data_IF_749201871715
#
_entry.id   IF_749201871715
#
_cell.length_a   1.000
_cell.length_b   1.000
_cell.length_c   1.000
_cell.angle_alpha   90.00
_cell.angle_beta   90.00
_cell.angle_gamma   90.00
#
_symmetry.space_group_name_H-M   'P 1'
#
loop_
_entity.id
_entity.type
_entity.pdbx_description
1 polymer ?
#
# COMPACT_ATOMS: atom_id res chain seq x y z
N UNK A 1 3.05 -22.00 -21.70
CA UNK A 1 3.46 -21.13 -20.66
C UNK A 1 4.56 -21.19 -19.51
N UNK A 2 5.23 -20.45 -19.37
CA UNK A 2 6.31 -20.64 -18.46
C UNK A 2 6.00 -19.69 -17.46
N UNK A 3 5.21 -20.97 -16.27
CA UNK A 3 4.75 -20.26 -14.60
C UNK A 3 6.19 -19.69 -13.99
N UNK A 4 6.03 -18.72 -13.51
CA UNK A 4 7.01 -17.85 -12.67
C UNK A 4 6.48 -18.10 -11.23
N UNK A 5 5.33 -19.03 -10.89
CA UNK A 5 4.92 -18.58 -9.42
C UNK A 5 5.80 -19.50 -8.34
N UNK A 6 6.57 -18.63 -7.63
CA UNK A 6 6.94 -19.18 -6.16
C UNK A 6 5.86 -20.50 -5.46
N UNK A 7 6.16 -21.21 -5.53
CA UNK A 7 5.59 -22.69 -4.72
C UNK A 7 6.44 -23.09 -3.41
N UNK A 8 7.56 -22.41 -3.25
CA UNK A 8 8.37 -22.58 -1.84
C UNK A 8 9.15 -21.48 -1.62
N UNK A 9 8.68 -20.52 -0.34
CA UNK A 9 9.74 -19.76 0.24
C UNK A 9 10.45 -20.23 1.70
N UNK A 10 11.67 -20.09 1.89
CA UNK A 10 12.46 -20.85 3.19
C UNK A 10 11.66 -20.39 4.49
N UNK A 11 10.61 -19.24 4.45
CA UNK A 11 10.18 -18.57 5.81
C UNK A 11 8.63 -18.14 5.84
N UNK A 12 7.93 -17.47 4.91
CA UNK A 12 6.45 -17.37 4.54
C UNK A 12 5.76 -18.78 4.27
N UNK A 13 4.58 -18.87 4.78
CA UNK A 13 3.82 -20.22 4.42
C UNK A 13 3.44 -19.88 2.81
N UNK A 14 2.93 -20.39 1.70
CA UNK A 14 2.11 -20.28 1.20
C UNK A 14 0.50 -20.77 0.77
N UNK A 15 -0.01 -19.93 1.22
CA UNK A 15 -1.59 -20.71 1.37
C UNK A 15 -2.28 -21.24 0.09
N UNK A 16 -3.48 -21.87 0.07
CA UNK A 16 -3.50 -22.17 -1.20
C UNK A 16 -4.70 -21.40 -1.41
N UNK A 17 -4.72 -20.86 -2.48
CA UNK A 17 -5.53 -19.85 -2.80
C UNK A 17 -6.81 -20.07 -4.41
N UNK A 18 -7.67 -19.91 -4.41
CA UNK A 18 -8.61 -20.25 -5.26
C UNK A 18 -8.30 -19.26 -6.78
N UNK A 19 -8.38 -19.80 -7.70
CA UNK A 19 -7.75 -19.55 -9.17
C UNK A 19 -8.77 -18.43 -9.80
N UNK A 20 -8.28 -17.36 -10.34
CA UNK A 20 -9.19 -16.18 -10.11
C UNK A 20 -8.63 -15.93 -11.76
N UNK A 21 -9.62 -15.85 -12.70
CA UNK A 21 -9.26 -15.33 -14.51
C UNK A 21 -9.12 -13.80 -14.37
N UNK A 22 -8.26 -12.97 -15.39
CA UNK A 22 -8.40 -11.85 -15.60
C UNK A 22 -7.50 -11.82 -17.37
N UNK A 23 -7.55 -11.01 -17.40
CA UNK A 23 -6.90 -10.70 -18.86
C UNK A 23 -5.92 -9.42 -18.76
N UNK A 24 -4.80 -10.14 -19.94
CA UNK A 24 -3.97 -9.07 -19.82
C UNK A 24 -3.44 -8.53 -21.30
N UNK A 25 -3.27 -7.74 -22.05
CA UNK A 25 -3.33 -7.14 -23.44
C UNK A 25 -4.59 -7.92 -23.95
N UNK A 26 -5.93 -8.19 -23.47
CA UNK A 26 -6.83 -9.25 -24.19
C UNK A 26 -6.68 -10.75 -24.57
N UNK A 27 -5.48 -11.31 -23.31
CA UNK A 27 -5.17 -12.44 -23.46
C UNK A 27 -5.23 -12.93 -22.13
N UNK A 28 -6.22 -14.19 -21.92
CA UNK A 28 -6.43 -14.93 -20.57
C UNK A 28 -5.25 -15.00 -19.62
N UNK A 29 -5.33 -14.40 -18.78
CA UNK A 29 -4.18 -14.98 -17.36
C UNK A 29 -4.89 -15.28 -16.35
N UNK A 30 -3.89 -16.21 -15.70
CA UNK A 30 -4.60 -17.05 -13.95
C UNK A 30 -3.71 -15.92 -12.61
N UNK A 31 -4.50 -15.41 -11.81
CA UNK A 31 -4.26 -15.16 -10.33
C UNK A 31 -4.72 -16.10 -9.43
N UNK A 32 -4.13 -15.87 -8.01
CA UNK A 32 -4.99 -16.21 -7.08
C UNK A 32 -5.56 -15.16 -6.43
N UNK A 33 -6.77 -15.39 -5.61
CA UNK A 33 -8.27 -14.62 -5.16
C UNK A 33 -6.85 -13.59 -3.95
N UNK A 34 -6.83 -12.71 -3.74
CA UNK A 34 -6.21 -11.23 -3.26
C UNK A 34 -4.46 -11.21 -3.91
N UNK A 35 -4.39 -11.42 -4.73
CA UNK A 35 -3.17 -10.99 -5.25
C UNK A 35 -3.11 -9.74 -5.90
N UNK A 36 -1.95 -9.05 -6.11
CA UNK A 36 -1.97 -7.93 -6.86
C UNK A 36 -1.56 -8.25 -7.80
N UNK A 37 -2.08 -7.12 -9.02
CA UNK A 37 -1.78 -7.64 -10.31
C UNK A 37 -0.41 -7.46 -10.61
N UNK A 38 0.55 -6.52 -10.15
CA UNK A 38 1.88 -7.10 -10.10
C UNK A 38 2.16 -8.26 -10.10
N UNK A 39 1.94 -8.66 -8.80
CA UNK A 39 2.64 -10.70 -8.71
C UNK A 39 2.06 -11.27 -9.69
N UNK A 40 0.56 -11.19 -10.09
CA UNK A 40 -0.01 -11.77 -10.79
C UNK A 40 0.62 -11.51 -12.39
N UNK A 41 0.62 -10.52 -12.53
CA UNK A 41 1.60 -10.20 -13.89
C UNK A 41 3.03 -11.02 -14.23
N UNK A 42 3.83 -11.09 -12.87
CA UNK A 42 5.07 -11.90 -12.83
C UNK A 42 4.94 -13.53 -12.88
N UNK A 43 4.08 -13.96 -12.04
CA UNK A 43 3.47 -15.15 -12.13
C UNK A 43 3.06 -15.40 -13.48
N UNK A 44 2.26 -14.85 -14.75
CA UNK A 44 2.70 -15.35 -15.70
C UNK A 44 3.58 -15.06 -16.64
N UNK A 45 4.71 -14.38 -16.37
CA UNK A 45 5.47 -14.03 -17.18
C UNK A 45 5.88 -12.85 -17.65
N UNK A 46 5.03 -12.07 -17.32
CA UNK A 46 4.97 -10.44 -17.62
C UNK A 46 5.70 -9.52 -16.89
N UNK A 47 6.95 -8.99 -17.36
CA UNK A 47 7.88 -8.12 -16.62
C UNK A 47 7.85 -6.95 -17.12
N UNK A 48 7.38 -6.30 -18.45
CA UNK A 48 7.25 -4.92 -19.06
C UNK A 48 6.02 -4.70 -18.98
N UNK A 49 5.29 -3.80 -17.96
CA UNK A 49 3.90 -3.11 -17.89
C UNK A 49 3.61 -2.07 -19.10
N UNK A 50 4.33 -1.67 -19.48
CA UNK A 50 4.35 -0.66 -20.71
C UNK A 50 5.53 0.20 -21.08
N UNK A 51 5.55 0.99 -21.28
CA UNK A 51 6.89 1.86 -22.22
C UNK A 51 6.62 3.65 -21.94
N UNK A 52 7.58 3.69 -21.24
CA UNK A 52 7.76 5.48 -20.86
C UNK A 52 7.39 6.31 -22.39
N UNK A 53 6.77 7.84 -21.78
CA UNK A 53 6.28 7.95 -23.42
C UNK A 53 7.15 8.96 -23.94
N UNK A 54 8.46 9.18 -23.09
CA UNK A 54 9.62 10.41 -23.79
C UNK A 54 10.83 9.36 -24.20
N UNK A 55 10.89 8.51 -24.08
CA UNK A 55 12.06 7.57 -24.88
C UNK A 55 11.82 5.91 -24.80
N UNK A 56 10.59 6.00 -24.76
CA UNK A 56 9.93 4.54 -25.09
C UNK A 56 10.39 3.26 -24.20
N UNK A 57 11.80 3.85 -23.04
CA UNK A 57 12.24 2.75 -22.27
C UNK A 57 11.35 2.17 -21.35
N UNK A 58 11.28 0.75 -21.67
CA UNK A 58 10.44 -0.27 -20.63
C UNK A 58 10.16 -0.09 -19.60
N UNK A 59 9.21 0.12 -19.00
CA UNK A 59 8.46 0.17 -17.24
C UNK A 59 7.50 -1.34 -16.40
N UNK A 60 8.04 -1.00 -15.42
CA UNK A 60 7.42 -2.73 -14.91
C UNK A 60 7.43 -2.50 -13.51
N UNK A 61 7.89 -3.59 -12.54
CA UNK A 61 8.00 -3.61 -11.06
C UNK A 61 9.39 -2.92 -10.86
N UNK A 62 9.04 -1.45 -9.71
CA UNK A 62 10.33 -0.81 -9.60
C UNK A 62 10.29 -1.13 -7.84
N UNK A 63 9.54 -0.41 -7.63
CA UNK A 63 9.70 -0.42 -5.54
C UNK A 63 8.92 -1.45 -5.02
N UNK A 64 8.09 -2.44 -5.61
CA UNK A 64 6.90 -2.93 -5.23
C UNK A 64 6.34 -2.44 -3.41
N UNK A 65 5.69 -0.57 -3.85
CA UNK A 65 5.60 -0.66 -2.27
C UNK A 65 4.10 0.65 -2.64
N UNK A 66 4.08 0.94 -3.59
CA UNK A 66 2.80 1.47 -3.90
C UNK A 66 3.58 3.46 -4.19
N UNK A 67 4.67 3.65 -4.26
CA UNK A 67 5.65 5.02 -4.17
C UNK A 67 6.15 5.33 -5.56
N UNK A 68 6.57 4.73 -5.92
CA UNK A 68 6.91 4.77 -7.48
C UNK A 68 6.16 5.51 -8.49
N UNK A 69 5.07 4.60 -8.43
CA UNK A 69 4.13 4.34 -9.60
C UNK A 69 5.00 4.20 -11.22
N UNK A 70 5.80 3.68 -11.27
CA UNK A 70 6.96 2.71 -12.83
C UNK A 70 6.01 1.78 -12.94
N UNK A 71 4.96 1.00 -12.37
CA UNK A 71 4.26 0.19 -12.64
C UNK A 71 3.11 0.39 -12.60
N UNK A 72 2.42 1.29 -13.19
CA UNK A 72 1.46 1.81 -14.28
C UNK A 72 0.87 1.11 -14.95
N UNK A 73 -0.22 0.83 -15.06
CA UNK A 73 -1.67 -0.61 -15.70
C UNK A 73 -2.84 0.44 -15.78
N UNK A 74 -3.60 -0.18 -17.00
CA UNK A 74 -4.82 0.71 -17.13
C UNK A 74 -5.61 -1.23 -16.52
N UNK A 75 -6.68 -0.73 -15.18
CA UNK A 75 -7.30 -1.69 -15.09
C UNK A 75 -8.51 -1.27 -15.25
N UNK A 76 -9.65 -1.68 -15.92
CA UNK A 76 -10.83 -2.54 -16.80
C UNK A 76 -10.65 0.05 -17.16
N UNK A 77 -9.77 0.35 -18.03
CA UNK A 77 -9.71 1.54 -18.46
C UNK A 77 -9.27 2.80 -17.41
N UNK A 78 -8.78 2.19 -15.88
CA UNK A 78 -8.22 3.42 -15.18
C UNK A 78 -7.13 3.21 -14.54
N UNK A 79 -6.46 4.15 -14.63
CA UNK A 79 -4.56 4.13 -14.33
C UNK A 79 -4.81 3.64 -12.95
N UNK A 80 -3.76 2.71 -12.45
CA UNK A 80 -4.02 2.00 -11.38
C UNK A 80 -1.66 1.49 -11.23
N UNK A 81 -1.76 1.67 -10.01
CA UNK A 81 -0.51 0.82 -9.18
C UNK A 81 -0.80 -0.26 -9.16
N UNK A 82 -0.50 -1.25 -9.80
CA UNK A 82 -0.28 -2.78 -10.38
C UNK A 82 -0.09 -3.10 -9.02
N UNK A 83 0.81 -2.65 -8.19
CA UNK A 83 1.52 -3.44 -6.93
C UNK A 83 1.03 -2.94 -6.10
N UNK A 84 -0.08 -2.14 -5.89
CA UNK A 84 -1.26 -1.75 -4.90
C UNK A 84 -2.71 -2.21 -4.95
N UNK A 85 -3.10 -2.36 -6.67
CA UNK A 85 -4.02 -3.44 -6.80
C UNK A 85 -4.43 -4.70 -6.92
N UNK A 86 -5.75 -5.10 -6.10
CA UNK A 86 -5.74 -6.89 -6.34
C UNK A 86 -6.91 -6.86 -7.42
N UNK A 87 -6.64 -8.29 -8.31
CA UNK A 87 -6.91 -8.85 -9.34
C UNK A 87 -8.47 -8.88 -8.57
N UNK A 88 -9.03 -9.05 -9.41
CA UNK A 88 -10.74 -8.98 -9.83
C UNK A 88 -10.82 -10.32 -10.92
N UNK A 89 -12.26 -11.05 -10.79
CA UNK A 89 -12.31 -12.17 -11.31
C UNK A 89 -12.91 -11.31 -12.86
N UNK A 90 -12.58 -11.68 -13.86
CA UNK A 90 -12.66 -10.83 -15.56
C UNK A 90 -12.10 -9.46 -15.29
N UNK A 91 -11.79 -9.13 -14.58
CA UNK A 91 -10.99 -7.69 -14.55
C UNK A 91 -9.84 -7.40 -15.88
N UNK A 92 -9.71 -6.65 -17.22
CA UNK A 92 -8.76 -6.48 -17.77
C UNK A 92 -8.15 -5.36 -17.36
N UNK A 93 -6.77 -5.86 -17.90
CA UNK A 93 -5.25 -5.06 -17.54
C UNK A 93 -4.86 -4.81 -18.81
N UNK A 94 -4.26 -3.52 -19.01
CA UNK A 94 -3.83 -3.19 -20.32
C UNK A 94 -2.33 -2.31 -19.80
N UNK A 95 -1.63 -2.58 -21.17
CA UNK A 95 -0.59 -1.83 -20.44
C UNK A 95 -0.44 -0.45 -21.09
N UNK A 96 0.52 0.38 -20.51
CA UNK A 96 0.46 1.50 -20.39
C UNK A 96 1.87 1.91 -21.85
N UNK A 97 1.39 2.29 -23.00
CA UNK A 97 1.85 2.76 -24.03
C UNK A 97 1.83 4.23 -24.05
N UNK A 98 2.89 5.04 -23.89
CA UNK A 98 2.25 6.11 -23.75
C UNK A 98 1.98 6.82 -22.64
N UNK A 99 0.89 8.16 -22.88
CA UNK A 99 -0.07 8.64 -22.48
C UNK A 99 -1.43 8.04 -22.67
N UNK A 100 -1.83 7.51 -21.64
CA UNK A 100 -3.53 6.67 -21.20
C UNK A 100 -4.18 8.15 -21.97
N UNK A 101 -5.10 7.51 -22.60
CA UNK A 101 -6.60 9.05 -23.06
C UNK A 101 -7.37 8.72 -21.80
N UNK A 102 -7.91 9.78 -20.85
CA UNK A 102 -9.07 9.97 -19.97
C UNK A 102 -9.79 9.70 -20.75
N UNK A 103 -11.01 9.14 -19.58
CA UNK A 103 -12.38 8.34 -19.71
C UNK A 103 -13.28 10.03 -19.99
N UNK A 104 -14.09 9.96 -21.17
CA UNK A 104 -14.77 11.15 -21.02
C UNK A 104 -15.98 10.98 -20.21
N UNK A 105 -15.87 12.14 -19.61
CA UNK A 105 -16.96 12.46 -18.40
C UNK A 105 -18.00 13.16 -18.88
N UNK A 106 -19.07 12.63 -18.81
CA UNK A 106 -20.49 13.17 -18.94
C UNK A 106 -21.35 13.71 -18.15
N UNK A 107 -20.74 13.68 -16.59
CA UNK A 107 -21.53 14.70 -15.78
C UNK A 107 -20.66 15.16 -14.53
N UNK A 108 -20.81 16.41 -14.14
CA UNK A 108 -19.38 16.93 -13.40
C UNK A 108 -20.34 16.23 -11.77
N UNK A 109 -19.34 15.70 -11.17
CA UNK A 109 -19.22 15.07 -9.31
C UNK A 109 -20.39 16.70 -8.79
N UNK A 110 -21.34 16.14 -7.77
CA UNK A 110 -21.82 17.27 -7.24
C UNK A 110 -20.77 17.32 -6.26
N UNK A 111 -20.86 18.31 -5.64
CA UNK A 111 -19.95 19.01 -4.23
C UNK A 111 -21.01 19.00 -3.35
N UNK A 112 -20.07 18.11 -2.40
CA UNK A 112 -21.08 17.56 -0.94
C UNK A 112 -20.36 18.72 0.08
N UNK A 113 -20.98 18.49 1.23
CA UNK A 113 -20.45 19.59 2.34
C UNK A 113 -19.62 18.05 2.91
N UNK A 114 -18.20 18.78 3.24
CA UNK A 114 -17.23 17.76 3.81
C UNK A 114 -17.63 17.44 4.94
N UNK A 115 -17.71 16.04 5.44
CA UNK A 115 -17.89 15.73 7.01
C UNK A 115 -16.77 16.66 7.96
N UNK A 116 -16.68 16.75 9.53
CA UNK A 116 -15.80 17.24 9.99
C UNK A 116 -15.78 16.49 11.31
N UNK A 117 -14.56 15.91 11.81
CA UNK A 117 -14.25 15.10 13.06
C UNK A 117 -13.64 15.89 13.81
N UNK A 118 -14.05 16.17 15.31
CA UNK A 118 -13.22 16.36 15.98
C UNK A 118 -12.07 14.81 16.62
N UNK A 119 -10.96 15.29 17.37
CA UNK A 119 -9.78 13.54 18.07
C UNK A 119 -9.21 14.18 18.67
N UNK A 120 -9.04 13.51 20.27
CA UNK A 120 -7.90 14.18 20.87
C UNK A 120 -6.33 14.25 20.19
N UNK A 121 -6.20 12.74 19.58
CA UNK A 121 -5.29 12.45 18.66
C UNK A 121 -5.22 11.81 17.75
N UNK A 122 -4.63 12.55 16.77
CA UNK A 122 -4.96 11.84 14.95
C UNK A 122 -3.24 11.78 15.23
N UNK A 123 -3.04 10.39 14.68
CA UNK A 123 -1.67 9.21 14.44
C UNK A 123 -1.60 9.18 13.03
N UNK A 124 -0.38 9.81 11.86
CA UNK A 124 -0.52 9.28 10.86
C UNK A 124 0.44 8.20 10.38
N UNK A 125 0.47 6.85 9.85
CA UNK A 125 1.03 5.42 9.98
C UNK A 125 1.03 5.03 11.00
N UNK A 126 0.57 4.02 10.40
CA UNK A 126 0.24 2.70 11.14
C UNK A 126 1.39 1.53 11.27
N UNK A 127 2.71 2.41 11.05
CA UNK A 127 4.29 1.90 11.57
C UNK A 127 4.30 1.37 12.74
N UNK A 128 5.07 1.08 12.98
CA UNK A 128 6.11 0.68 14.79
C UNK A 128 5.88 1.78 15.23
N UNK A 129 6.56 2.94 14.74
CA UNK A 129 6.45 3.95 15.87
C UNK A 129 5.04 4.51 15.73
N UNK A 130 4.08 4.16 14.98
CA UNK A 130 2.73 4.74 15.23
C UNK A 130 2.05 3.97 16.09
N UNK A 131 2.13 2.96 15.51
CA UNK A 131 1.21 1.71 16.34
C UNK A 131 1.94 1.89 18.13
N UNK A 132 2.84 1.65 18.59
CA UNK A 132 3.24 1.97 19.49
C UNK A 132 3.13 3.16 20.23
N UNK A 133 3.37 4.37 19.65
CA UNK A 133 2.65 6.10 19.85
C UNK A 133 1.03 5.88 20.27
N UNK A 134 0.37 5.22 19.55
CA UNK A 134 -0.85 4.43 19.82
C UNK A 134 -1.43 4.24 21.48
N UNK A 135 -0.70 2.91 21.20
CA UNK A 135 -0.58 2.14 22.49
C UNK A 135 -0.25 2.48 23.90
N UNK A 136 0.71 3.22 23.36
CA UNK A 136 0.96 4.27 24.97
C UNK A 136 0.05 5.23 25.56
N UNK A 137 -0.18 6.22 24.27
CA UNK A 137 -1.06 6.87 24.63
C UNK A 137 -2.80 6.31 25.19
N UNK A 138 -3.14 5.13 24.15
CA UNK A 138 -4.25 4.51 25.10
C UNK A 138 -4.22 4.24 26.31
N UNK A 139 -3.04 3.35 26.63
CA UNK A 139 -2.82 3.07 28.21
C UNK A 139 -2.94 4.06 28.85
N UNK A 140 -2.76 5.37 28.91
CA UNK A 140 -3.01 6.69 29.57
C UNK A 140 -4.06 7.43 29.35
N UNK A 141 -5.02 6.89 28.67
CA UNK A 141 -6.60 6.84 28.85
C UNK A 141 -7.18 8.03 27.43
N UNK A 142 -5.95 8.17 26.67
CA UNK A 142 -6.00 9.37 25.87
C UNK A 142 -7.05 8.37 24.37
N UNK A 143 -7.94 9.20 23.90
CA UNK A 143 -8.73 8.35 22.81
C UNK A 143 -7.26 8.72 21.80
N UNK A 144 -7.52 8.04 20.40
CA UNK A 144 -6.73 8.21 19.36
C UNK A 144 -7.29 7.96 18.30
N UNK A 145 -7.11 8.53 17.13
CA UNK A 145 -7.22 7.67 15.70
C UNK A 145 -5.92 7.63 15.08
N UNK A 146 -5.74 6.35 14.79
CA UNK A 146 -5.12 5.83 13.96
C UNK A 146 -4.84 5.40 12.26
N UNK A 147 -4.52 6.50 11.57
CA UNK A 147 -4.72 6.46 9.98
C UNK A 147 -3.21 5.89 9.42
N UNK A 148 -3.69 4.83 8.50
CA UNK A 148 -2.70 4.17 7.41
C UNK A 148 -3.01 3.86 5.94
N UNK A 149 -2.45 3.82 5.25
CA UNK A 149 -2.73 3.54 3.39
C UNK A 149 -2.68 2.33 3.36
N UNK A 150 -2.30 1.54 4.00
CA UNK A 150 -2.15 0.21 3.67
C UNK A 150 -3.66 -0.45 4.17
N UNK A 151 -3.65 -1.93 3.64
CA UNK A 151 -4.82 -2.94 4.37
C UNK A 151 -4.64 -3.24 5.28
N UNK A 152 -3.43 -3.30 6.03
CA UNK A 152 -3.09 -3.68 7.58
C UNK A 152 -2.14 -2.93 8.38
N UNK A 153 -2.03 -3.13 9.50
CA UNK A 153 -1.11 -2.12 10.30
C UNK A 153 0.50 -3.27 9.75
N UNK A 154 1.40 -2.44 10.63
CA UNK A 154 2.95 -2.88 10.46
C UNK A 154 3.68 -1.98 9.90
N UNK A 155 3.44 -1.39 8.73
CA UNK A 155 4.02 -0.64 8.31
C UNK A 155 5.15 -1.19 7.29
N UNK A 156 6.64 -0.87 7.19
CA UNK A 156 7.69 -2.01 6.67
C UNK A 156 7.97 -2.99 7.05
N UNK A 157 7.25 -3.46 8.22
CA UNK A 157 7.95 -4.87 9.38
C UNK A 157 7.40 -5.45 8.62
N UNK A 158 5.85 -5.62 7.97
CA UNK A 158 5.56 -6.54 6.91
C UNK A 158 6.28 -6.99 5.82
N UNK A 159 7.15 -6.44 5.23
CA UNK A 159 8.08 -6.90 4.80
C UNK A 159 9.70 -7.32 5.26
N UNK A 160 9.83 -7.66 6.57
CA UNK A 160 11.22 -7.69 6.68
C UNK A 160 10.60 -9.14 7.53
N UNK A 161 11.31 -10.62 7.06
CA UNK A 161 11.60 -11.81 7.16
C UNK A 161 12.84 -12.25 7.83
N UNK A 162 13.83 -11.11 8.01
CA UNK A 162 14.82 -11.02 8.71
C UNK A 162 14.36 -11.06 10.55
N UNK A 163 15.49 -11.85 11.07
CA UNK A 163 15.17 -11.31 12.57
C UNK A 163 15.72 -10.17 13.13
N UNK A 164 15.17 -9.58 13.98
CA UNK A 164 16.05 -8.69 14.68
C UNK A 164 17.16 -8.95 15.54
N UNK A 165 18.48 -8.00 15.60
CA UNK A 165 19.07 -8.13 16.87
C UNK A 165 19.30 -7.23 17.84
N UNK A 166 19.31 -7.49 19.28
CA UNK A 166 19.02 -6.40 20.43
C UNK A 166 18.72 -6.98 21.46
N UNK A 167 18.54 -6.32 22.20
CA UNK A 167 17.76 -7.13 23.65
C UNK A 167 15.93 -7.44 23.29
N UNK A 168 16.01 -8.98 23.61
CA UNK A 168 14.55 -9.23 23.82
C UNK A 168 13.79 -8.60 23.91
N UNK A 169 14.34 -7.80 25.32
CA UNK A 169 12.61 -6.85 25.80
C UNK A 169 12.67 -5.82 25.38
N UNK A 170 13.51 -4.99 24.34
CA UNK A 170 13.16 -3.80 23.91
C UNK A 170 12.77 -3.86 22.20
N UNK A 171 12.93 -4.77 21.81
CA UNK A 171 13.50 -4.76 20.18
C UNK A 171 12.88 -6.34 19.78
N UNK A 172 12.58 -6.90 20.71
CA UNK A 172 11.88 -8.40 20.01
C UNK A 172 12.87 -9.35 19.46
N UNK A 173 14.59 -9.12 20.11
CA UNK A 173 15.23 -10.13 19.70
C UNK A 173 15.28 -11.62 18.90
N UNK A 174 15.29 -11.94 18.02
CA UNK A 174 15.15 -12.95 17.69
C UNK A 174 13.50 -13.49 16.92
N UNK A 175 12.83 -12.25 17.03
CA UNK A 175 11.54 -12.45 16.04
C UNK A 175 11.69 -11.57 14.57
N UNK A 176 11.31 -12.07 13.80
CA UNK A 176 11.12 -11.70 12.77
C UNK A 176 10.16 -10.32 12.61
N UNK A 177 10.40 -9.48 11.49
CA UNK A 177 9.37 -8.23 11.45
C UNK A 177 7.98 -8.34 11.45
N UNK A 178 7.90 -9.35 10.45
CA UNK A 178 6.70 -9.68 10.26
C UNK A 178 5.83 -10.26 11.61
N UNK A 179 6.40 -10.75 12.53
CA UNK A 179 6.08 -11.45 13.56
C UNK A 179 5.81 -10.07 14.85
N UNK A 180 7.05 -9.40 14.51
CA UNK A 180 6.42 -8.05 15.29
C UNK A 180 5.44 -6.98 14.94
N UNK A 181 5.03 -6.60 13.55
CA UNK A 181 4.46 -6.37 13.10
C UNK A 181 2.65 -6.86 13.61
N UNK A 182 3.02 -8.15 13.81
CA UNK A 182 1.47 -8.80 14.20
C UNK A 182 1.54 -8.62 15.99
N UNK A 183 2.11 -8.45 16.38
CA UNK A 183 2.36 -8.41 17.77
C UNK A 183 1.83 -7.18 18.17
N UNK A 184 2.71 -5.92 17.65
CA UNK A 184 1.78 -4.44 17.87
C UNK A 184 0.51 -4.36 17.15
N UNK A 185 0.09 -5.06 16.75
CA UNK A 185 -1.39 -4.72 15.61
C UNK A 185 -2.19 -5.50 16.30
N UNK A 186 -1.66 -6.64 17.30
CA UNK A 186 -2.85 -7.36 18.07
C UNK A 186 -2.76 -6.40 19.73
N UNK A 187 -1.63 -5.71 19.92
CA UNK A 187 -1.75 -4.66 21.13
C UNK A 187 -2.52 -3.37 20.79
N UNK A 188 -2.33 -2.43 19.71
CA UNK A 188 -3.33 -1.90 19.37
C UNK A 188 -5.03 -2.00 19.38
N UNK A 189 -5.13 -3.44 19.01
CA UNK A 189 -6.54 -3.47 19.55
C UNK A 189 -6.75 -4.32 20.77
N UNK A 190 -6.38 -4.61 21.60
CA UNK A 190 -6.38 -4.95 22.66
C UNK A 190 -6.75 -3.75 23.87
N UNK A 191 -5.75 -2.99 23.96
CA UNK A 191 -5.83 -1.91 24.83
C UNK A 191 -7.23 -0.85 25.03
N UNK A 192 -7.63 -0.99 23.81
CA UNK A 192 -9.37 -0.29 23.79
C UNK A 192 -8.55 1.26 23.23
N UNK A 193 -9.77 2.11 23.26
CA UNK A 193 -9.52 3.87 22.68
C UNK A 193 -8.94 4.01 21.92
N UNK A 194 -8.29 3.05 20.68
CA UNK A 194 -7.91 3.44 19.23
C UNK A 194 -8.65 2.75 18.16
N UNK A 195 -9.29 4.29 17.37
CA UNK A 195 -10.20 3.98 15.94
C UNK A 195 -8.84 3.95 14.96
N UNK A 196 -9.07 2.68 14.27
CA UNK A 196 -7.97 2.24 13.20
C UNK A 196 -8.71 2.84 12.14
N UNK A 197 -8.48 3.49 11.02
CA UNK A 197 -8.56 3.63 9.72
C UNK A 197 -7.59 3.10 8.93
N UNK A 198 -7.69 1.97 8.19
CA UNK A 198 -6.98 1.49 7.59
C UNK A 198 -7.52 2.03 5.51
N UNK A 199 -6.42 1.54 4.91
CA UNK A 199 -6.83 2.50 3.43
C UNK A 199 -7.28 4.16 3.31
N UNK A 200 -6.75 4.44 4.37
CA UNK A 200 -6.88 5.99 4.39
C UNK A 200 -5.92 6.87 4.21
N UNK A 201 -6.12 7.54 3.23
CA UNK A 201 -4.74 8.56 2.97
C UNK A 201 -4.72 10.11 3.57
N UNK A 202 -3.76 10.76 4.54
CA UNK A 202 -3.69 11.62 4.92
C UNK A 202 -3.70 12.68 3.30
N UNK A 203 -4.15 13.04 3.06
CA UNK A 203 -3.50 14.01 1.52
C UNK A 203 -3.05 15.64 1.87
N UNK A 204 -3.49 16.31 2.95
CA UNK A 204 -3.05 17.44 3.52
C UNK A 204 -2.91 17.48 4.40
N UNK A 205 -2.38 18.20 5.41
CA UNK A 205 -2.05 18.87 6.55
C UNK A 205 -2.05 20.75 6.47
N UNK A 206 -3.42 21.01 6.54
CA UNK A 206 -3.67 22.63 6.61
C UNK A 206 -3.26 23.58 7.33
N UNK A 207 -3.11 24.98 7.03
CA UNK A 207 -2.62 26.03 7.63
C UNK A 207 -3.50 25.99 8.97
N UNK A 208 -4.72 25.78 9.18
CA UNK A 208 -5.76 25.59 10.39
C UNK A 208 -5.86 24.54 11.03
N UNK A 209 -4.83 23.93 10.99
CA UNK A 209 -4.48 22.61 11.61
C UNK A 209 -5.35 21.02 11.29
N UNK A 210 -6.14 21.28 10.16
CA UNK A 210 -7.07 20.51 10.02
C UNK A 210 -6.35 19.54 8.76
N UNK A 211 -6.93 18.28 9.01
CA UNK A 211 -6.15 17.08 8.24
C UNK A 211 -7.25 16.85 7.20
N UNK A 212 -6.58 16.84 5.81
CA UNK A 212 -7.65 15.94 4.60
C UNK A 212 -7.54 14.46 4.40
N UNK A 213 -8.49 13.17 5.21
CA UNK A 213 -8.48 12.41 4.76
C UNK A 213 -9.32 11.31 4.21
N UNK A 214 -8.76 11.08 2.95
CA UNK A 214 -9.59 9.91 1.94
C UNK A 214 -9.41 8.31 2.51
N UNK A 215 -10.57 8.25 2.88
CA UNK A 215 -10.87 6.67 3.09
C UNK A 215 -11.68 5.98 2.42
N UNK A 216 -11.00 4.64 2.22
CA UNK A 216 -11.84 3.76 1.28
C UNK A 216 -10.89 4.11 -0.55
N UNK A 217 -10.74 5.38 -0.48
CA UNK A 217 -10.80 5.87 -1.82
C UNK A 217 -11.55 6.60 -2.27
N UNK A 218 -13.00 6.91 -1.53
CA UNK A 218 -14.19 7.59 -2.08
C UNK A 218 -14.26 8.51 -1.02
N UNK A 219 -14.08 8.45 0.63
CA UNK A 219 -14.63 9.06 1.05
C UNK A 219 -14.05 10.17 1.61
N UNK A 220 -14.12 11.24 1.31
CA UNK A 220 -13.35 12.55 1.89
C UNK A 220 -13.84 13.17 3.52
N UNK A 221 -12.58 12.94 4.60
CA UNK A 221 -13.52 13.32 5.91
C UNK A 221 -12.14 14.84 6.56
N UNK A 222 -12.51 15.81 6.98
CA UNK A 222 -11.96 16.53 7.94
C UNK A 222 -11.57 15.86 9.52
N UNK A 223 -10.47 15.80 9.76
CA UNK A 223 -10.47 16.11 10.60
C UNK A 223 -9.43 17.08 11.83
N UNK A 224 -10.13 17.21 13.04
CA UNK A 224 -9.44 18.63 13.73
C UNK A 224 -8.85 17.84 14.74
N UNK A 225 -7.35 17.00 14.64
CA UNK A 225 -7.08 16.87 16.00
C UNK A 225 -6.29 18.04 16.89
N UNK A 226 -6.46 17.69 18.68
CA UNK A 226 -5.87 18.79 19.30
C UNK A 226 -4.29 18.21 19.35
N UNK A 227 -3.59 17.23 18.64
CA UNK A 227 -2.54 16.96 18.64
C UNK A 227 -2.64 15.61 17.45
N UNK A 228 -1.59 16.41 16.43
CA UNK A 228 -1.13 15.71 15.68
C UNK A 228 0.21 14.75 15.52
N UNK A 229 0.65 13.36 15.63
CA UNK A 229 1.89 12.50 15.40
C UNK A 229 1.94 12.44 13.77
N UNK A 230 2.79 12.43 13.05
CA UNK A 230 3.61 12.28 11.99
C UNK A 230 4.97 10.75 12.50
N UNK A 231 4.14 9.58 12.18
CA UNK A 231 4.66 8.58 11.63
C UNK A 231 4.77 7.65 10.34
N UNK A 232 4.69 8.58 9.57
CA UNK A 232 4.95 8.37 7.49
C UNK A 232 6.04 7.54 7.75
N UNK A 233 6.93 7.05 8.56
CA UNK A 233 7.98 6.31 7.62
C UNK A 233 8.96 7.29 6.91
N UNK A 234 9.88 6.56 6.13
CA UNK A 234 10.86 6.80 5.32
C UNK A 234 10.51 6.08 4.08
N UNK A 235 10.71 6.76 2.89
CA UNK A 235 10.91 6.47 1.58
C UNK A 235 12.88 6.12 0.85
N UNK A 236 12.89 4.65 0.28
CA UNK A 236 14.13 4.56 -0.11
C UNK A 236 14.56 5.39 -1.03
N UNK A 237 15.80 5.41 -1.13
CA UNK A 237 16.43 6.65 -1.76
C UNK A 237 16.85 6.17 -3.14
N UNK A 238 16.23 6.14 -4.35
CA UNK A 238 16.80 5.39 -5.58
C UNK A 238 17.82 6.25 -6.21
N UNK A 239 18.95 5.28 -6.82
CA UNK A 239 20.53 5.82 -6.66
C UNK A 239 19.76 6.59 -8.42
N UNK A 240 20.95 7.63 -8.55
CA UNK A 240 20.88 7.84 -10.29
C UNK A 240 22.09 7.56 -11.03
N UNK A 241 21.41 6.33 -12.01
CA UNK A 241 22.97 5.56 -12.75
C UNK A 241 22.33 5.13 -14.16
N UNK A 242 23.16 5.18 -15.21
CA UNK A 242 22.50 4.93 -16.58
C UNK A 242 21.72 3.75 -16.73
N UNK A 243 20.74 3.60 -17.36
CA UNK A 243 19.59 2.30 -16.82
C UNK A 243 18.85 2.17 -15.43
N UNK A 244 19.51 3.16 -14.36
CA UNK A 244 18.01 2.58 -13.22
C UNK A 244 16.94 2.73 -13.16
N UNK A 245 16.08 3.21 -14.48
CA UNK A 245 14.84 2.61 -14.67
C UNK A 245 14.44 1.55 -15.58
N UNK A 246 15.33 0.36 -15.80
CA UNK A 246 15.04 -0.56 -16.21
C UNK A 246 14.29 -1.64 -15.70
N UNK A 247 13.65 -2.42 -16.12
CA UNK A 247 12.65 -3.53 -15.77
C UNK A 247 13.89 -4.49 -15.26
N UNK A 248 13.63 -5.12 -13.96
CA UNK A 248 14.93 -5.63 -12.62
C UNK A 248 15.82 -5.04 -12.24
N UNK A 249 15.95 -3.73 -12.39
CA UNK A 249 16.18 -2.69 -11.31
C UNK A 249 15.10 -3.01 -10.23
N UNK A 250 15.12 -2.42 -8.93
CA UNK A 250 14.68 -2.33 -8.21
C UNK A 250 14.85 -1.25 -7.10
N UNK A 251 13.93 -0.52 -6.44
CA UNK A 251 14.46 -0.32 -5.03
C UNK A 251 13.38 1.16 -4.47
#
# INVERSE_FOLDING_TARGET
MTEYRIRQHPILPIEPREEVEFHWNGHRLVAKQGEMIASALFANGVRIFGHHPKDNAPQGIFCANGQCAQCLVLADGVPVKSCMTQVRPGMRVESVDGLPELPKVEEVSPLYETRTIAVPVLIIGGGPAGMSAAVQLAKSGIKVLLVDDKTRLGGKLVLQTHRFFGSIDAVHAGTRGIDIATLLEREVHDVGNIDVWLNSTALAVFSDQKIGILRGGDTYTLVEPQVLLVATGAREKSLVFRGNTLPGVYG
#
